data_IF_451784422364
#
_entry.id   IF_451784422364
#
_cell.length_a   1.000
_cell.length_b   1.000
_cell.length_c   1.000
_cell.angle_alpha   90.00
_cell.angle_beta   90.00
_cell.angle_gamma   90.00
#
_symmetry.space_group_name_H-M   'P 1'
#
loop_
_entity.id
_entity.type
_entity.pdbx_description
1 polymer ?
#
# COMPACT_ATOMS: atom_id res chain seq x y z
N UNK A 1 -5.17 21.28 -4.20
CA UNK A 1 -4.37 21.59 -4.55
C UNK A 1 -3.59 20.91 -5.73
N UNK A 2 -3.20 19.56 -5.39
CA UNK A 2 -2.35 18.70 -6.06
C UNK A 2 -3.42 18.60 -7.63
N UNK A 3 -4.16 18.50 -7.90
CA UNK A 3 -5.11 18.25 -9.18
C UNK A 3 -5.18 19.13 -9.61
N UNK A 4 -4.72 20.56 -9.11
CA UNK A 4 -4.54 21.91 -10.29
C UNK A 4 -3.42 21.91 -10.73
N UNK A 5 -2.38 21.72 -9.93
CA UNK A 5 -0.90 21.37 -10.43
C UNK A 5 -0.48 20.52 -11.15
N UNK A 6 -1.34 19.30 -10.89
CA UNK A 6 -1.20 18.04 -12.01
C UNK A 6 -1.54 18.72 -13.62
N UNK A 7 -3.24 19.11 -13.60
CA UNK A 7 -3.74 19.50 -14.90
C UNK A 7 -2.66 20.82 -15.81
N UNK A 8 -2.44 21.64 -14.64
CA UNK A 8 -1.28 22.88 -15.68
C UNK A 8 -0.36 22.10 -15.81
N UNK A 9 0.42 21.10 -15.24
CA UNK A 9 2.06 20.51 -15.85
C UNK A 9 1.57 19.59 -16.74
N UNK A 10 -0.03 19.40 -16.98
CA UNK A 10 -0.28 18.64 -18.23
C UNK A 10 -0.65 19.23 -19.05
N UNK A 11 -1.37 20.28 -18.97
CA UNK A 11 -0.83 21.51 -19.91
C UNK A 11 0.15 21.92 -20.59
N UNK A 12 1.22 22.77 -19.81
CA UNK A 12 2.34 22.99 -19.77
C UNK A 12 3.09 22.21 -20.72
N UNK A 13 3.32 20.49 -20.46
CA UNK A 13 3.46 19.75 -21.43
C UNK A 13 3.01 19.51 -22.60
N UNK A 14 1.92 19.73 -22.83
CA UNK A 14 0.88 19.56 -24.29
C UNK A 14 1.98 20.79 -24.99
N UNK A 15 2.18 21.85 -24.24
CA UNK A 15 2.33 22.96 -24.69
C UNK A 15 3.92 22.99 -25.30
N UNK A 16 4.63 22.36 -24.59
CA UNK A 16 5.66 21.60 -24.90
C UNK A 16 6.49 20.79 -26.00
N UNK A 17 5.34 19.67 -26.33
CA UNK A 17 5.73 19.06 -27.32
C UNK A 17 5.47 19.08 -28.34
N UNK A 18 4.91 20.48 -28.67
CA UNK A 18 4.84 20.99 -30.17
C UNK A 18 6.14 21.61 -30.84
N UNK A 19 7.13 22.49 -29.74
CA UNK A 19 8.08 23.07 -30.06
C UNK A 19 9.15 22.06 -30.25
N UNK A 20 8.75 20.84 -29.70
CA UNK A 20 9.86 19.67 -29.55
C UNK A 20 9.63 18.78 -31.00
N UNK A 21 8.69 18.96 -31.71
CA UNK A 21 8.09 18.40 -32.57
C UNK A 21 8.82 19.28 -34.44
N UNK A 22 8.50 20.44 -34.22
CA UNK A 22 8.76 21.44 -34.97
C UNK A 22 10.82 21.48 -35.14
N UNK A 23 11.00 21.26 -33.56
CA UNK A 23 12.42 20.89 -33.58
C UNK A 23 13.21 19.94 -34.53
N UNK A 24 12.47 19.05 -33.80
CA UNK A 24 12.56 17.52 -34.73
C UNK A 24 12.32 17.27 -36.44
N UNK A 25 11.64 18.36 -36.48
CA UNK A 25 11.48 18.26 -38.29
C UNK A 25 12.52 19.05 -38.85
N UNK A 26 12.99 20.50 -38.06
CA UNK A 26 14.06 21.38 -38.50
C UNK A 26 15.40 20.15 -38.41
N UNK A 27 15.42 19.91 -37.69
CA UNK A 27 16.73 18.46 -37.56
C UNK A 27 17.11 17.70 -38.50
N UNK A 28 15.64 16.53 -38.48
CA UNK A 28 15.54 15.89 -39.92
C UNK A 28 16.09 16.67 -40.88
N UNK A 29 15.49 17.66 -41.33
CA UNK A 29 15.22 18.37 -42.78
C UNK A 29 16.98 19.01 -42.65
N UNK A 30 17.49 19.10 -41.94
CA UNK A 30 18.99 19.72 -42.04
C UNK A 30 20.22 18.68 -42.27
N UNK A 31 19.69 17.51 -42.02
CA UNK A 31 20.46 16.60 -42.19
C UNK A 31 19.91 14.95 -43.14
N UNK A 32 20.89 14.65 -44.26
CA UNK A 32 20.29 13.57 -45.33
C UNK A 32 20.03 12.18 -44.52
N UNK A 33 20.97 12.34 -43.91
CA UNK A 33 20.75 10.82 -43.44
C UNK A 33 19.84 10.26 -42.81
N UNK A 34 19.62 11.37 -41.81
CA UNK A 34 18.48 11.51 -40.38
C UNK A 34 17.33 11.33 -41.12
N UNK A 35 17.22 12.16 -42.42
CA UNK A 35 16.08 12.03 -43.46
C UNK A 35 15.41 10.98 -43.97
N UNK A 36 16.79 10.19 -44.36
CA UNK A 36 16.42 9.04 -44.95
C UNK A 36 15.86 8.12 -43.91
N UNK A 37 16.10 7.71 -42.80
CA UNK A 37 16.06 7.20 -42.10
C UNK A 37 15.08 7.28 -41.30
N UNK A 38 14.18 8.82 -41.33
CA UNK A 38 12.88 8.95 -40.95
C UNK A 38 11.97 8.91 -41.46
N UNK A 39 12.09 8.80 -42.79
CA UNK A 39 11.47 8.01 -44.25
C UNK A 39 11.10 6.63 -44.36
N UNK A 40 12.26 5.74 -43.83
CA UNK A 40 11.96 4.46 -44.05
C UNK A 40 11.17 3.90 -42.63
N UNK A 41 11.45 4.91 -41.33
CA UNK A 41 10.74 4.25 -39.91
C UNK A 41 9.19 4.64 -40.29
N UNK A 42 9.10 6.06 -40.75
CA UNK A 42 7.57 6.57 -40.85
C UNK A 42 6.92 5.44 -42.33
N UNK A 43 7.99 4.79 -43.17
CA UNK A 43 7.45 3.96 -44.21
C UNK A 43 6.88 2.48 -43.62
N UNK A 44 7.36 2.33 -42.64
CA UNK A 44 7.40 0.61 -42.35
C UNK A 44 6.42 1.36 -41.11
N UNK A 45 6.04 2.31 -40.14
CA UNK A 45 4.94 2.50 -39.65
C UNK A 45 3.43 2.60 -40.14
N UNK A 46 3.44 3.06 -41.32
CA UNK A 46 2.27 3.15 -42.33
C UNK A 46 1.79 2.12 -42.74
N UNK A 47 3.04 1.06 -42.89
CA UNK A 47 2.19 -0.87 -43.60
C UNK A 47 2.19 -1.28 -42.42
N UNK A 48 2.70 -1.06 -41.21
CA UNK A 48 2.06 -1.69 -40.28
C UNK A 48 1.21 -1.02 -39.76
N UNK A 49 0.67 -0.20 -39.72
CA UNK A 49 -0.78 0.44 -39.06
C UNK A 49 -1.68 0.03 -40.66
N UNK A 50 -1.52 0.05 -41.74
CA UNK A 50 -2.56 -0.28 -43.11
C UNK A 50 -2.81 -2.03 -42.46
N UNK A 51 -1.57 -2.72 -42.13
CA UNK A 51 -1.87 -4.07 -41.76
C UNK A 51 -2.88 -4.17 -40.55
N UNK A 52 -2.43 -3.17 -39.44
CA UNK A 52 -3.41 -3.78 -38.49
C UNK A 52 -4.80 -3.85 -38.56
N UNK A 53 -4.96 -2.37 -39.42
CA UNK A 53 -6.14 -1.90 -39.80
C UNK A 53 -7.33 -2.84 -40.38
N UNK A 54 -6.13 -3.70 -41.23
CA UNK A 54 -6.79 -4.59 -42.85
C UNK A 54 -7.03 -5.92 -42.00
N UNK A 55 -6.32 -6.11 -41.06
CA UNK A 55 -6.44 -7.39 -39.84
C UNK A 55 -7.93 -7.30 -38.86
N UNK A 56 -8.18 -6.23 -38.56
CA UNK A 56 -9.00 -5.75 -37.83
C UNK A 56 -10.31 -5.97 -38.61
N UNK A 57 -10.60 -5.20 -39.83
CA UNK A 57 -11.24 -5.49 -40.83
C UNK A 57 -11.54 -6.91 -41.34
N UNK A 58 -10.71 -7.21 -41.20
CA UNK A 58 -10.60 -9.20 -41.57
C UNK A 58 -10.64 -9.27 -43.38
N UNK A 59 -9.69 -7.88 -43.80
CA UNK A 59 -9.51 -7.91 -45.25
C UNK A 59 -8.37 -9.12 -45.37
N UNK A 60 -8.62 -10.17 -45.89
CA UNK A 60 -7.21 -11.33 -46.26
C UNK A 60 -6.36 -10.49 -47.71
N UNK A 61 -5.43 -10.26 -47.55
CA UNK A 61 -4.54 -10.05 -49.11
C UNK A 61 -3.52 -8.99 -48.80
N UNK A 62 -2.55 -9.07 -49.09
CA UNK A 62 -1.64 -7.94 -49.54
C UNK A 62 -1.91 -6.41 -50.17
N UNK A 63 -1.83 -5.57 -49.28
CA UNK A 63 -2.33 -4.43 -49.75
C UNK A 63 -1.01 -3.71 -50.23
N UNK A 64 -0.77 -3.20 -51.48
CA UNK A 64 -0.37 -2.08 -52.34
C UNK A 64 -0.52 -1.15 -51.17
N UNK A 65 1.03 -0.75 -50.65
CA UNK A 65 0.72 0.16 -49.73
C UNK A 65 2.10 1.25 -51.07
N UNK A 66 1.89 1.94 -51.44
CA UNK A 66 2.77 3.32 -52.16
C UNK A 66 3.51 3.85 -51.20
N UNK A 67 5.04 4.11 -51.55
CA UNK A 67 5.90 5.02 -51.36
C UNK A 67 5.05 6.60 -50.90
N UNK A 68 5.23 6.96 -49.49
CA UNK A 68 4.86 8.22 -49.05
C UNK A 68 5.79 9.31 -49.83
N UNK A 69 5.12 10.75 -49.95
CA UNK A 69 6.06 11.95 -50.00
C UNK A 69 6.52 12.06 -48.85
N UNK A 70 8.23 12.75 -48.77
CA UNK A 70 8.94 12.73 -47.80
C UNK A 70 8.28 13.88 -46.64
N UNK A 71 7.16 15.03 -47.49
CA UNK A 71 6.84 15.71 -46.38
C UNK A 71 5.78 14.96 -45.57
N UNK A 72 5.01 14.23 -46.09
CA UNK A 72 4.36 13.13 -45.18
C UNK A 72 5.10 12.49 -44.05
N UNK A 73 6.14 11.98 -44.67
CA UNK A 73 6.76 11.03 -43.94
C UNK A 73 7.17 11.96 -42.86
N UNK A 74 7.96 13.11 -43.16
CA UNK A 74 8.74 13.94 -41.89
C UNK A 74 7.24 14.15 -41.26
N UNK A 75 6.49 14.92 -41.67
CA UNK A 75 4.92 14.99 -40.43
C UNK A 75 4.28 14.03 -40.17
N UNK A 76 4.24 13.07 -40.03
CA UNK A 76 3.66 11.21 -39.13
C UNK A 76 5.04 11.13 -38.16
N UNK A 77 6.42 11.25 -38.96
CA UNK A 77 7.55 11.24 -37.61
C UNK A 77 7.24 12.53 -36.60
N UNK A 78 7.09 13.09 -36.96
CA UNK A 78 6.75 14.72 -36.20
C UNK A 78 5.66 14.65 -35.13
N UNK A 79 4.49 13.62 -35.56
CA UNK A 79 3.98 13.66 -34.78
C UNK A 79 4.11 12.35 -33.95
N UNK A 80 4.73 11.23 -34.04
CA UNK A 80 5.25 10.10 -33.55
C UNK A 80 5.81 10.75 -32.50
N UNK A 81 6.86 11.72 -32.53
CA UNK A 81 8.04 12.13 -31.99
C UNK A 81 6.97 12.60 -30.44
N UNK A 82 5.84 13.98 -31.02
CA UNK A 82 5.71 14.56 -30.18
C UNK A 82 4.34 14.24 -28.92
N UNK A 83 4.03 12.57 -29.96
CA UNK A 83 2.88 11.57 -28.50
C UNK A 83 3.94 10.83 -27.72
N UNK A 84 5.15 10.30 -28.95
CA UNK A 84 5.93 10.16 -27.71
C UNK A 84 6.62 10.46 -26.47
N UNK A 85 6.90 11.80 -26.92
CA UNK A 85 7.51 12.24 -25.55
C UNK A 85 6.30 12.65 -24.08
N UNK A 86 5.32 12.78 -25.02
CA UNK A 86 3.74 13.11 -24.15
C UNK A 86 3.64 11.37 -22.86
N UNK A 87 3.63 10.60 -23.65
CA UNK A 87 3.62 9.40 -23.49
C UNK A 87 5.07 9.17 -22.45
N UNK A 88 6.26 9.23 -22.76
CA UNK A 88 7.62 9.26 -22.03
C UNK A 88 7.00 10.07 -21.18
N UNK A 89 6.85 11.14 -20.59
CA UNK A 89 6.86 12.10 -19.57
C UNK A 89 5.76 11.72 -18.41
N UNK A 90 4.36 11.11 -19.06
CA UNK A 90 3.62 10.36 -18.43
C UNK A 90 4.28 8.77 -17.49
N UNK A 91 4.79 7.57 -18.11
CA UNK A 91 5.86 7.37 -17.57
C UNK A 91 6.62 7.44 -16.86
N UNK A 92 7.24 8.40 -16.63
CA UNK A 92 8.43 8.85 -16.01
C UNK A 92 7.47 9.56 -14.27
N UNK A 93 6.42 10.43 -14.61
CA UNK A 93 5.38 10.50 -13.81
C UNK A 93 5.02 9.28 -12.91
N UNK A 94 4.62 8.42 -13.59
CA UNK A 94 4.56 7.27 -12.86
C UNK A 94 5.33 6.22 -12.22
N UNK A 95 6.70 6.32 -12.93
CA UNK A 95 7.60 6.18 -11.81
C UNK A 95 8.37 6.86 -11.03
N UNK A 96 7.78 8.25 -10.59
CA UNK A 96 8.15 9.09 -9.51
C UNK A 96 7.08 8.67 -8.47
N UNK A 97 6.27 8.57 -8.85
CA UNK A 97 5.16 8.24 -8.09
C UNK A 97 4.94 6.84 -7.69
N UNK A 98 5.70 5.66 -7.71
CA UNK A 98 5.51 4.67 -7.62
C UNK A 98 6.55 4.87 -6.44
N UNK A 99 7.79 5.16 -7.03
CA UNK A 99 8.96 5.22 -5.84
C UNK A 99 8.62 6.18 -5.21
N UNK A 100 7.78 6.91 -4.85
CA UNK A 100 7.03 7.99 -3.78
C UNK A 100 6.28 6.97 -2.67
N UNK A 101 5.26 6.45 -3.43
CA UNK A 101 4.61 5.56 -2.68
C UNK A 101 4.79 4.47 -1.74
N UNK A 102 6.11 3.68 -2.76
CA UNK A 102 6.71 2.56 -2.10
C UNK A 102 7.74 3.28 -0.78
N UNK A 103 8.07 4.50 -0.39
CA UNK A 103 8.38 4.81 0.47
C UNK A 103 7.52 5.24 1.74
N UNK A 104 6.39 5.76 0.68
CA UNK A 104 5.40 5.90 2.29
C UNK A 104 4.40 4.53 2.87
N UNK A 105 4.42 3.74 2.25
CA UNK A 105 4.05 1.97 2.59
C UNK A 105 4.55 1.27 3.18
N UNK A 106 6.13 2.13 3.13
CA UNK A 106 7.14 1.22 3.90
C UNK A 106 7.07 1.95 5.18
N UNK A 107 7.37 2.80 5.57
CA UNK A 107 7.36 3.72 6.70
C UNK A 107 5.67 3.77 7.52
N UNK A 108 4.72 3.57 6.57
CA UNK A 108 3.35 2.88 7.04
C UNK A 108 3.51 1.22 7.59
N UNK A 109 4.33 0.61 7.33
CA UNK A 109 4.51 -0.87 7.56
C UNK A 109 4.89 -0.97 9.06
N UNK A 110 6.10 0.08 8.75
CA UNK A 110 6.83 -0.16 10.16
C UNK A 110 6.56 0.45 11.25
N UNK A 111 5.42 1.49 10.73
CA UNK A 111 4.32 2.04 12.37
C UNK A 111 3.40 1.20 12.62
N UNK A 112 2.74 0.01 12.23
CA UNK A 112 1.79 -0.87 11.94
C UNK A 112 2.45 -2.11 12.96
N UNK A 113 3.98 -2.12 12.45
CA UNK A 113 4.22 -3.62 13.58
C UNK A 113 4.87 -2.83 14.76
N UNK A 114 5.18 -1.89 14.67
CA UNK A 114 5.28 -0.99 16.33
C UNK A 114 3.92 -0.62 17.18
N UNK A 115 3.20 -0.44 16.28
CA UNK A 115 1.77 -0.53 17.61
C UNK A 115 1.06 -2.20 17.64
N UNK A 116 1.48 -2.92 16.57
CA UNK A 116 1.01 -3.72 17.11
C UNK A 116 2.17 -4.63 18.07
N UNK A 117 3.56 -4.51 18.69
CA UNK A 117 4.60 -4.86 19.26
C UNK A 117 4.05 -4.13 20.53
N UNK A 118 3.51 -2.81 20.28
CA UNK A 118 3.09 -2.37 21.98
C UNK A 118 1.84 -2.92 22.18
N UNK A 119 0.71 -3.22 21.63
CA UNK A 119 -0.02 -4.13 22.08
C UNK A 119 -0.10 -5.50 22.63
N UNK A 120 1.10 -5.96 22.37
CA UNK A 120 1.30 -7.25 22.47
C UNK A 120 2.39 -7.17 24.07
N UNK A 121 3.10 -6.20 23.99
CA UNK A 121 3.67 -6.11 25.34
C UNK A 121 2.66 -5.36 26.41
N UNK A 122 1.62 -4.50 26.44
CA UNK A 122 0.22 -4.08 27.22
C UNK A 122 0.05 -5.32 27.22
N UNK A 123 -0.88 -5.82 26.17
CA UNK A 123 -1.42 -7.45 26.76
C UNK A 123 -0.52 -8.39 27.27
N UNK A 124 0.74 -8.60 27.25
CA UNK A 124 1.46 -9.41 28.01
C UNK A 124 1.13 -8.74 29.64
N UNK A 125 1.53 -7.40 30.12
CA UNK A 125 1.48 -6.45 31.23
C UNK A 125 0.15 -7.65 31.94
N UNK A 126 -0.70 -6.78 31.10
CA UNK A 126 -2.38 -7.09 31.50
C UNK A 126 -2.51 -9.21 31.93
N UNK A 127 -1.54 -9.49 31.46
CA UNK A 127 -2.16 -11.06 31.60
C UNK A 127 -1.05 -11.64 33.11
N UNK A 128 0.46 -10.44 32.85
CA UNK A 128 0.60 -10.87 34.45
C UNK A 128 0.12 -9.70 35.40
N UNK A 129 -0.32 -8.96 34.94
CA UNK A 129 -1.37 -8.23 36.26
C UNK A 129 -2.34 -9.26 36.60
N UNK A 130 -3.03 -10.16 35.90
CA UNK A 130 -4.09 -10.68 35.84
C UNK A 130 -3.76 -12.18 36.63
N UNK A 131 -2.45 -12.35 36.23
CA UNK A 131 -2.02 -13.93 37.39
C UNK A 131 -1.84 -13.55 38.73
N UNK A 132 -1.05 -12.28 39.03
CA UNK A 132 -0.92 -12.15 40.33
C UNK A 132 -1.81 -11.74 41.61
N UNK A 133 -2.80 -11.47 40.49
CA UNK A 133 -4.40 -10.85 41.22
C UNK A 133 -4.86 -12.35 41.36
N UNK A 134 -4.73 -13.18 40.79
CA UNK A 134 -5.44 -14.60 41.07
C UNK A 134 -4.92 -15.19 42.39
N UNK A 135 -3.02 -15.10 42.30
CA UNK A 135 -2.31 -15.49 43.24
C UNK A 135 -3.05 -14.80 44.67
N UNK A 136 -2.86 -13.35 44.24
CA UNK A 136 -3.18 -13.11 45.85
C UNK A 136 -5.10 -12.98 46.33
N UNK A 137 -5.65 -13.38 45.10
CA UNK A 137 -7.20 -14.43 45.89
C UNK A 137 -6.46 -15.22 46.47
N UNK A 138 -6.17 -16.15 45.64
CA UNK A 138 -5.73 -17.62 46.28
C UNK A 138 -5.18 -17.69 47.83
N UNK A 139 -4.67 -17.02 47.86
CA UNK A 139 -3.51 -16.50 49.31
C UNK A 139 -4.30 -15.97 50.35
N UNK A 140 -5.14 -15.19 49.83
CA UNK A 140 -6.17 -14.45 50.85
C UNK A 140 -7.13 -15.66 51.25
N UNK A 141 -7.92 -16.38 49.99
CA UNK A 141 -9.10 -17.68 50.46
C UNK A 141 -8.15 -18.39 51.53
N UNK A 142 -6.82 -19.01 51.30
CA UNK A 142 -6.11 -19.94 52.24
C UNK A 142 -6.12 -19.02 53.67
N UNK A 143 -6.16 -17.90 53.70
CA UNK A 143 -5.94 -17.53 55.05
C UNK A 143 -7.41 -17.31 55.80
N UNK A 144 -8.57 -16.99 54.92
CA UNK A 144 -9.97 -16.82 55.56
C UNK A 144 -10.14 -18.64 55.94
N UNK A 145 -9.60 -19.42 55.21
CA UNK A 145 -10.29 -20.42 55.57
C UNK A 145 -9.42 -21.05 56.67
N UNK A 146 -8.32 -20.53 56.65
CA UNK A 146 -6.95 -20.74 58.37
C UNK A 146 -7.95 -20.19 59.26
N UNK A 147 -8.44 -19.26 59.23
CA UNK A 147 -9.13 -18.32 60.53
C UNK A 147 -10.48 -19.30 60.81
N UNK A 148 -11.64 -20.23 60.07
CA UNK A 148 -12.27 -20.72 60.23
C UNK A 148 -12.20 -21.94 60.72
N UNK A 149 -11.18 -22.63 60.17
CA UNK A 149 -10.40 -23.35 60.93
C UNK A 149 -10.16 -23.40 62.32
N UNK A 150 -9.54 -22.43 62.85
CA UNK A 150 -9.40 -21.61 64.31
C UNK A 150 -10.31 -21.44 64.91
N UNK A 151 -11.08 -20.45 64.06
CA UNK A 151 -12.64 -20.46 65.46
C UNK A 151 -13.62 -21.71 65.41
N UNK A 152 -13.16 -22.41 64.48
CA UNK A 152 -14.16 -23.98 64.86
C UNK A 152 -13.49 -24.84 66.07
N UNK A 153 -12.07 -24.77 66.06
CA UNK A 153 -10.98 -25.08 67.00
C UNK A 153 -11.56 -24.42 68.47
N UNK A 154 -11.49 -23.44 67.78
CA UNK A 154 -12.11 -22.79 69.45
C UNK A 154 -13.20 -22.85 70.05
N UNK A 155 -14.28 -23.12 69.10
CA UNK A 155 -15.38 -23.00 69.36
C UNK A 155 -15.44 -24.49 69.79
N UNK A 156 -15.07 -25.27 69.07
CA UNK A 156 -15.22 -27.02 70.09
C UNK A 156 -14.36 -26.92 71.15
N UNK A 157 -13.44 -26.54 71.23
CA UNK A 157 -12.53 -26.13 72.76
C UNK A 157 -13.71 -25.95 73.75
N UNK A 158 -14.25 -24.64 73.82
CA UNK A 158 -15.21 -23.78 74.68
C UNK A 158 -16.48 -25.10 75.14
N UNK A 159 -16.86 -25.41 73.73
CA UNK A 159 -18.26 -26.63 74.07
C UNK A 159 -17.63 -27.47 73.90
N UNK A 160 -16.58 -28.19 74.41
CA UNK A 160 -15.99 -29.12 75.51
C UNK A 160 -15.91 -28.69 76.85
N UNK A 161 -15.46 -27.76 76.55
CA UNK A 161 -15.24 -26.73 78.46
C UNK A 161 -16.77 -26.49 79.22
N UNK A 162 -17.53 -26.44 78.71
CA UNK A 162 -19.16 -26.44 78.99
C UNK A 162 -19.57 -27.65 79.24
N UNK A 163 -19.35 -28.49 78.75
CA UNK A 163 -19.46 -30.16 78.93
C UNK A 163 -18.97 -30.72 80.25
N UNK A 164 -18.16 -29.98 81.00
CA UNK A 164 -17.13 -30.27 82.15
C UNK A 164 -18.10 -29.39 83.51
N UNK A 165 -18.87 -28.92 83.20
CA UNK A 165 -19.15 -28.04 84.18
C UNK A 165 -20.45 -28.66 84.74
N UNK A 166 -20.29 -29.11 85.99
CA UNK A 166 -21.59 -29.75 86.77
C UNK A 166 -23.00 -28.96 87.13
N UNK A 167 -23.86 -29.86 86.54
CA UNK A 167 -25.35 -28.73 86.44
C UNK A 167 -25.73 -28.74 88.18
N UNK A 168 -25.10 -27.68 88.47
CA UNK A 168 -25.78 -27.76 89.63
C UNK A 168 -27.09 -26.47 89.62
N UNK A 169 -28.12 -26.83 89.58
CA UNK A 169 -29.17 -26.82 90.38
C UNK A 169 -30.52 -25.42 89.66
N UNK A 170 -31.46 -25.42 89.23
CA UNK A 170 -32.41 -24.91 90.01
C UNK A 170 -34.09 -25.48 89.61
N UNK A 171 -34.36 -26.16 90.75
CA UNK A 171 -35.81 -26.71 90.74
C UNK A 171 -36.77 -25.42 91.38
N UNK A 172 -37.91 -25.56 90.96
CA UNK A 172 -39.24 -24.95 91.33
C UNK A 172 -40.18 -26.42 90.77
#
# INVERSE_FOLDING_TARGET
MAALVFKVGLLTMKTAAKPLAKQFESFVMGHPLLRRNVINVAQWLHKLEVGITRGAEGKTGRAFVGDMSEEKAVELASKVVSEGFLYGMGVALLVVELNRKNKEDSAKKEKEIAEKEQIKDLHERHLQTEKELREQLRTLSKQLHRLDERLQFMEDKMGRRSSWLPSWGSSS
#
